data_IF_237426115089
#
_entry.id   IF_237426115089
#
_cell.length_a   1.000
_cell.length_b   1.000
_cell.length_c   1.000
_cell.angle_alpha   90.00
_cell.angle_beta   90.00
_cell.angle_gamma   90.00
#
_symmetry.space_group_name_H-M   'P 1'
#
loop_
_entity.id
_entity.type
_entity.pdbx_description
1 polymer ?
#
# COMPACT_ATOMS: atom_id res chain seq x y z
N UNK A 1 1.75 -7.54 17.57
CA UNK A 1 0.86 -6.31 17.71
C UNK A 1 2.41 -5.78 17.75
N UNK A 2 2.62 -5.02 16.37
CA UNK A 2 3.44 -3.91 15.85
C UNK A 2 4.12 -3.30 16.93
N UNK A 3 3.46 -2.60 17.68
CA UNK A 3 4.22 -2.02 19.06
C UNK A 3 5.25 -2.75 19.74
N UNK A 4 4.51 -3.97 20.15
CA UNK A 4 5.49 -4.78 20.94
C UNK A 4 6.37 -6.12 20.10
N UNK A 5 6.32 -5.47 19.32
CA UNK A 5 7.36 -6.57 18.04
C UNK A 5 8.32 -5.13 18.13
N UNK A 6 8.24 -3.84 17.59
CA UNK A 6 9.14 -3.00 17.52
C UNK A 6 10.08 -3.23 19.01
N UNK A 7 9.79 -2.92 20.19
CA UNK A 7 9.93 -3.12 21.17
C UNK A 7 10.84 -3.84 21.26
N UNK A 8 10.35 -5.51 20.70
CA UNK A 8 11.60 -6.37 21.30
C UNK A 8 12.68 -6.41 20.30
N UNK A 9 12.63 -5.56 18.82
CA UNK A 9 13.49 -5.34 17.82
C UNK A 9 14.61 -3.69 18.32
N UNK A 10 14.09 -3.48 19.24
CA UNK A 10 15.04 -2.38 20.30
C UNK A 10 14.63 -1.07 20.15
N UNK A 11 13.36 -0.94 19.33
CA UNK A 11 12.83 0.52 19.45
C UNK A 11 12.14 0.65 20.58
N UNK A 12 13.29 1.04 21.58
CA UNK A 12 12.65 1.08 23.00
C UNK A 12 12.52 2.49 23.33
N UNK A 13 11.56 3.33 22.61
CA UNK A 13 11.25 4.75 23.29
C UNK A 13 10.01 5.10 23.58
N UNK A 14 9.67 6.17 24.61
CA UNK A 14 8.46 6.19 25.74
C UNK A 14 7.29 5.83 25.19
N UNK A 15 6.75 6.55 23.80
CA UNK A 15 6.13 6.78 23.15
C UNK A 15 5.77 5.12 22.31
N UNK A 16 6.63 4.01 22.30
CA UNK A 16 6.59 2.69 22.00
C UNK A 16 5.78 1.33 22.89
N UNK A 17 6.60 1.93 24.26
CA UNK A 17 6.02 1.42 25.26
C UNK A 17 4.48 1.91 25.67
N UNK A 18 4.21 3.00 25.45
CA UNK A 18 3.12 3.72 25.98
C UNK A 18 1.61 2.77 24.54
N UNK A 19 2.50 3.08 23.69
CA UNK A 19 1.16 2.52 22.64
C UNK A 19 1.46 0.53 23.14
N UNK A 20 2.41 -0.14 22.77
CA UNK A 20 2.30 -1.17 23.35
C UNK A 20 1.24 -1.67 24.73
N UNK A 21 0.74 -0.70 25.65
CA UNK A 21 -0.15 -0.65 26.75
C UNK A 21 -1.34 -0.31 26.69
N UNK A 22 -1.45 0.60 25.40
CA UNK A 22 -2.96 0.89 25.14
C UNK A 22 -4.19 -0.10 24.81
N UNK A 23 -4.96 0.00 25.60
CA UNK A 23 -5.94 -0.82 25.52
C UNK A 23 -6.80 -0.97 23.93
N UNK A 24 -7.40 -2.41 23.55
CA UNK A 24 -7.94 -2.13 22.67
C UNK A 24 -9.21 -1.23 22.08
N UNK A 25 -9.84 -0.76 22.98
CA UNK A 25 -10.87 0.65 22.71
C UNK A 25 -10.20 1.58 22.85
N UNK A 26 -8.95 1.86 22.93
CA UNK A 26 -7.91 3.03 23.54
C UNK A 26 -9.00 4.28 21.92
N UNK A 27 -8.96 5.26 22.08
CA UNK A 27 -9.74 6.52 20.82
C UNK A 27 -8.68 6.43 19.53
N UNK A 28 -8.88 5.95 18.81
CA UNK A 28 -8.52 5.87 17.31
C UNK A 28 -7.73 7.22 17.24
N UNK A 29 -7.73 8.46 17.68
CA UNK A 29 -7.10 9.67 18.08
C UNK A 29 -5.86 9.47 18.50
N UNK A 30 -5.63 9.03 19.36
CA UNK A 30 -4.76 8.31 20.88
C UNK A 30 -3.73 7.51 20.23
N UNK A 31 -4.49 6.76 19.59
CA UNK A 31 -3.35 5.22 19.06
C UNK A 31 -2.57 6.02 17.87
N UNK A 32 -3.21 6.90 16.93
CA UNK A 32 -2.53 7.88 16.23
C UNK A 32 -1.42 8.48 16.40
N UNK A 33 -2.21 9.57 16.89
CA UNK A 33 -0.86 10.36 17.56
C UNK A 33 0.12 9.95 18.86
N UNK A 34 -0.03 8.33 19.26
CA UNK A 34 1.03 8.15 19.94
C UNK A 34 1.92 7.41 19.13
N UNK A 35 1.55 6.58 17.94
CA UNK A 35 2.27 6.25 16.88
C UNK A 35 2.97 7.25 16.17
N UNK A 36 2.71 8.31 15.79
CA UNK A 36 3.22 9.37 14.69
C UNK A 36 4.13 9.88 16.09
N UNK A 37 4.08 10.06 17.29
CA UNK A 37 5.02 10.19 18.27
C UNK A 37 6.15 9.09 18.32
N UNK A 38 6.06 7.74 18.59
CA UNK A 38 6.66 7.17 17.98
C UNK A 38 7.80 6.44 17.23
N UNK A 39 6.93 6.84 16.09
CA UNK A 39 7.90 6.97 14.79
C UNK A 39 9.05 7.83 14.83
N UNK A 40 8.36 9.55 15.38
CA UNK A 40 9.20 10.50 15.11
C UNK A 40 9.93 10.39 16.72
N UNK A 41 10.06 9.28 17.63
CA UNK A 41 11.15 9.74 18.95
C UNK A 41 12.42 8.34 17.88
N UNK A 42 11.66 7.70 17.17
CA UNK A 42 12.40 6.50 16.57
C UNK A 42 13.33 7.37 15.32
N UNK A 43 13.23 8.43 14.85
CA UNK A 43 13.77 8.48 13.69
C UNK A 43 13.34 8.52 12.38
N UNK A 44 11.93 8.20 12.70
CA UNK A 44 11.60 7.65 11.26
C UNK A 44 10.50 8.55 10.80
N UNK A 45 10.68 9.16 9.60
CA UNK A 45 9.41 10.01 9.01
C UNK A 45 8.71 9.05 8.03
N UNK A 46 7.63 9.60 8.54
CA UNK A 46 6.61 9.39 7.79
C UNK A 46 6.44 9.71 6.22
N UNK A 47 6.22 8.74 5.44
CA UNK A 47 6.15 9.36 3.73
C UNK A 47 4.88 9.86 4.08
N UNK A 48 4.78 11.03 2.85
CA UNK A 48 3.45 12.09 2.24
C UNK A 48 2.82 10.61 1.79
N UNK A 49 1.47 11.68 1.82
CA UNK A 49 0.27 10.66 1.22
C UNK A 49 0.84 10.55 0.43
N UNK A 50 1.44 10.73 -1.08
CA UNK A 50 1.27 10.47 -2.53
C UNK A 50 2.45 9.40 -2.70
N UNK A 51 3.81 9.27 -1.43
CA UNK A 51 4.42 7.98 -1.15
C UNK A 51 4.06 6.84 -0.63
N UNK A 52 3.35 7.19 0.39
CA UNK A 52 2.59 6.39 1.00
C UNK A 52 1.30 6.03 0.22
N UNK A 53 1.03 6.76 -0.76
CA UNK A 53 -0.43 5.91 -2.06
C UNK A 53 0.64 5.06 -3.05
N UNK A 54 1.87 5.47 -3.25
CA UNK A 54 2.89 4.75 -4.19
C UNK A 54 3.44 3.58 -3.84
N UNK A 55 3.46 3.02 -2.26
CA UNK A 55 3.95 1.87 -1.73
C UNK A 55 3.06 0.87 -1.89
N UNK A 56 1.71 1.61 -1.37
CA UNK A 56 0.62 0.70 -1.42
C UNK A 56 -0.09 0.45 -2.57
N UNK A 57 0.17 0.79 -3.71
CA UNK A 57 0.22 0.06 -5.08
C UNK A 57 0.96 -0.65 -5.25
N UNK A 58 2.54 -0.79 -5.05
CA UNK A 58 3.23 -1.42 -5.66
C UNK A 58 3.30 -3.10 -4.32
N UNK A 59 2.49 -2.84 -3.24
CA UNK A 59 2.48 -4.06 -2.12
C UNK A 59 1.27 -4.59 -2.61
N UNK A 60 0.24 -4.02 -3.71
CA UNK A 60 -0.84 -4.51 -4.26
C UNK A 60 -0.14 -4.99 -5.29
N UNK A 61 0.42 -4.51 -6.09
CA UNK A 61 0.98 -5.43 -7.17
C UNK A 61 1.73 -6.76 -7.28
N UNK A 62 2.68 -6.86 -5.79
CA UNK A 62 3.05 -8.20 -5.53
C UNK A 62 2.17 -8.85 -4.96
N UNK A 63 0.92 -8.73 -4.47
CA UNK A 63 0.28 -9.82 -3.99
C UNK A 63 -0.86 -9.78 -4.96
N UNK A 64 -0.84 -9.42 -5.97
CA UNK A 64 -1.85 -9.76 -7.21
C UNK A 64 -0.81 -10.95 -8.05
N UNK A 65 0.57 -10.56 -8.11
CA UNK A 65 1.45 -11.69 -8.42
C UNK A 65 1.72 -12.76 -8.00
N UNK A 66 1.63 -12.78 -6.28
CA UNK A 66 1.17 -13.89 -5.40
C UNK A 66 0.05 -14.87 -5.40
N UNK A 67 -0.88 -13.97 -6.04
CA UNK A 67 -2.12 -14.75 -6.09
C UNK A 67 -3.16 -15.15 -4.65
N UNK A 68 -2.16 -13.53 -4.03
CA UNK A 68 -3.09 -13.23 -2.82
C UNK A 68 -3.87 -12.06 -2.56
N UNK A 69 -4.40 -11.58 -3.47
CA UNK A 69 -5.62 -10.66 -3.70
C UNK A 69 -6.08 -10.78 -4.97
N UNK A 70 -7.80 -10.47 -4.75
CA UNK A 70 -8.38 -10.46 -6.31
C UNK A 70 -8.75 -9.40 -6.69
N UNK A 71 -9.38 -9.39 -8.09
CA UNK A 71 -9.67 -8.23 -8.92
C UNK A 71 -10.39 -7.65 -8.52
N UNK A 72 -11.15 -7.99 -7.00
CA UNK A 72 -12.96 -7.41 -6.59
C UNK A 72 -11.90 -6.58 -5.62
N UNK A 73 -10.80 -6.88 -4.90
CA UNK A 73 -9.49 -6.10 -4.15
C UNK A 73 -8.98 -4.90 -4.55
N UNK A 74 -9.10 -5.04 -6.05
CA UNK A 74 -8.18 -3.78 -6.77
C UNK A 74 -9.53 -2.73 -6.95
N UNK A 75 -10.98 -3.42 -7.15
CA UNK A 75 -11.44 -2.29 -6.99
C UNK A 75 -11.97 -1.28 -5.74
N UNK A 76 -11.96 -1.70 -5.07
CA UNK A 76 -12.62 -1.00 -3.40
C UNK A 76 -11.28 -0.22 -3.19
N UNK A 77 -10.32 0.08 -3.44
CA UNK A 77 -9.24 0.59 -3.10
C UNK A 77 -9.31 2.10 -3.51
N UNK A 78 -9.78 2.19 -4.37
CA UNK A 78 -10.01 3.69 -5.09
C UNK A 78 -8.84 4.15 -5.38
N UNK A 79 -7.81 3.92 -6.64
CA UNK A 79 -6.73 4.33 -6.93
C UNK A 79 -6.09 5.33 -7.49
N UNK A 80 -8.06 5.81 -7.98
CA UNK A 80 -8.05 6.91 -9.15
C UNK A 80 -7.74 8.31 -8.75
N UNK A 81 -7.49 8.95 -7.37
CA UNK A 81 -6.25 9.83 -7.14
C UNK A 81 -5.16 9.80 -6.82
N UNK A 82 -4.74 8.17 -6.95
CA UNK A 82 -3.22 8.38 -6.59
C UNK A 82 -2.25 8.83 -7.71
N UNK A 83 -1.58 9.50 -7.23
CA UNK A 83 -0.58 10.53 -8.05
C UNK A 83 0.80 9.19 -8.54
N UNK A 84 0.72 9.11 -10.03
CA UNK A 84 1.56 8.21 -10.60
C UNK A 84 3.33 9.11 -10.91
N UNK A 85 4.37 8.52 -10.83
CA UNK A 85 5.47 9.14 -11.45
C UNK A 85 6.17 8.59 -12.21
N UNK A 86 6.34 6.82 -12.69
CA UNK A 86 6.99 5.91 -13.22
C UNK A 86 6.15 5.84 -13.84
N UNK A 87 7.05 5.57 -15.39
CA UNK A 87 6.02 4.81 -16.31
C UNK A 87 5.35 3.35 -15.79
N UNK A 88 6.13 2.65 -15.58
CA UNK A 88 5.73 1.22 -14.49
C UNK A 88 4.13 1.64 -13.30
N UNK A 89 4.34 2.43 -12.81
CA UNK A 89 3.19 2.77 -12.17
C UNK A 89 2.27 3.47 -13.25
N UNK A 90 2.12 3.55 -13.82
CA UNK A 90 1.27 4.58 -15.10
C UNK A 90 0.81 3.26 -15.88
N UNK A 91 1.98 2.60 -16.15
CA UNK A 91 0.92 1.54 -16.82
C UNK A 91 0.47 0.29 -16.43
N UNK A 92 0.70 -0.09 -14.68
CA UNK A 92 -0.46 -0.80 -14.00
C UNK A 92 -1.45 0.17 -13.31
N UNK A 93 -1.54 1.02 -13.07
CA UNK A 93 -2.83 1.78 -13.26
C UNK A 93 -3.70 2.21 -14.14
N UNK A 94 -3.48 2.27 -15.18
CA UNK A 94 -4.04 2.12 -16.64
C UNK A 94 -4.86 0.98 -16.87
N UNK A 95 -4.66 -0.30 -15.92
CA UNK A 95 -5.37 -1.41 -16.49
C UNK A 95 -6.32 -1.52 -14.81
N UNK A 96 -6.10 -0.80 -13.67
CA UNK A 96 -6.87 -1.15 -12.59
C UNK A 96 -8.28 -0.43 -13.32
N UNK A 97 -9.66 -1.50 -12.87
CA UNK A 97 -10.56 -1.14 -13.61
C UNK A 97 -11.40 0.05 -12.20
N UNK A 98 -12.15 0.81 -12.57
CA UNK A 98 -13.21 1.79 -11.47
C UNK A 98 -14.51 0.79 -11.04
N UNK A 99 -14.65 -0.33 -12.14
CA UNK A 99 -16.01 -1.34 -11.86
C UNK A 99 -15.25 -2.75 -12.36
N UNK A 100 -15.69 -3.56 -12.27
CA UNK A 100 -15.28 -4.68 -12.52
C UNK A 100 -16.39 -5.15 -13.24
N UNK A 101 -17.97 -4.98 -13.42
CA UNK A 101 -18.31 -5.02 -14.33
C UNK A 101 -18.16 -4.74 -16.12
N UNK A 102 -17.17 -3.31 -15.66
CA UNK A 102 -17.21 -2.04 -17.21
C UNK A 102 -15.44 -2.52 -17.37
N UNK A 103 -15.27 -3.65 -17.57
CA UNK A 103 -13.29 -4.34 -17.96
C UNK A 103 -13.60 -3.70 -19.59
N UNK A 104 -14.60 -4.78 -20.19
CA UNK A 104 -14.15 -4.25 -21.54
C UNK A 104 -14.85 -2.93 -21.95
N UNK A 105 -15.99 -2.23 -21.87
CA UNK A 105 -16.28 -1.40 -22.00
C UNK A 105 -14.85 0.22 -21.41
N UNK A 106 -14.27 -0.10 -20.62
CA UNK A 106 -13.38 1.05 -20.26
C UNK A 106 -11.54 0.53 -20.67
N UNK A 107 -11.30 -0.81 -20.78
CA UNK A 107 -10.30 -1.10 -21.32
C UNK A 107 -9.93 -1.65 -22.93
N UNK A 108 -11.21 -1.79 -23.58
CA UNK A 108 -11.32 -2.59 -24.98
C UNK A 108 -10.95 -3.78 -25.31
N UNK A 109 -10.24 -4.68 -24.11
CA UNK A 109 -10.22 -5.56 -23.72
C UNK A 109 -10.92 -6.83 -23.14
N UNK A 110 -10.48 -8.29 -23.96
CA UNK A 110 -12.05 -9.25 -23.13
C UNK A 110 -11.45 -9.52 -21.37
N UNK A 111 -11.94 -10.31 -21.05
CA UNK A 111 -11.13 -10.62 -19.84
C UNK A 111 -10.09 -11.29 -19.69
N UNK A 112 -9.86 -12.41 -20.74
CA UNK A 112 -8.53 -13.04 -20.31
C UNK A 112 -7.37 -12.28 -20.33
N UNK A 113 -7.49 -11.72 -21.56
CA UNK A 113 -6.07 -10.46 -22.46
C UNK A 113 -6.16 -9.83 -21.02
N UNK A 114 -7.18 -8.91 -20.51
CA UNK A 114 -6.93 -7.83 -19.74
C UNK A 114 -6.29 -8.56 -18.40
N UNK A 115 -6.63 -9.52 -17.80
CA UNK A 115 -5.92 -10.24 -16.76
C UNK A 115 -4.35 -10.43 -16.96
N UNK A 116 -4.30 -10.90 -18.36
CA UNK A 116 -2.63 -11.41 -18.28
C UNK A 116 -1.83 -10.09 -18.35
N UNK A 117 -2.69 -8.89 -19.29
CA UNK A 117 -1.35 -7.65 -18.99
C UNK A 117 -1.33 -7.09 -17.58
N UNK A 118 -2.60 -7.16 -16.81
CA UNK A 118 -2.81 -6.35 -15.47
C UNK A 118 -1.69 -7.50 -14.84
N UNK A 119 -1.45 -8.42 -14.66
CA UNK A 119 -0.37 -9.53 -14.16
C UNK A 119 0.89 -9.04 -14.90
N UNK A 120 1.33 -8.90 -15.92
CA UNK A 120 2.14 -8.41 -16.33
C UNK A 120 3.07 -7.06 -16.07
N UNK A 121 1.54 -6.13 -15.67
CA UNK A 121 2.00 -4.67 -15.25
C UNK A 121 2.58 -4.66 -14.02
N UNK A 122 2.08 -5.56 -13.13
CA UNK A 122 1.99 -6.35 -11.76
C UNK A 122 3.29 -6.28 -11.95
N UNK A 123 4.13 -7.53 -12.93
CA UNK A 123 5.43 -8.17 -12.12
C UNK A 123 6.20 -6.99 -13.26
N UNK A 124 6.20 -5.89 -13.77
CA UNK A 124 6.87 -4.96 -14.24
C UNK A 124 7.18 -3.54 -13.24
N UNK A 125 6.23 -3.67 -12.47
CA UNK A 125 6.22 -2.67 -11.07
C UNK A 125 6.95 -3.12 -10.18
N UNK A 126 6.65 -4.64 -9.25
CA UNK A 126 7.72 -5.05 -8.71
C UNK A 126 8.97 -5.68 -8.78
N UNK A 127 8.98 -5.70 -9.90
CA UNK A 127 10.31 -5.30 -10.65
C UNK A 127 11.15 -4.22 -10.85
N UNK A 128 10.13 -3.13 -10.88
CA UNK A 128 10.83 -2.44 -10.86
C UNK A 128 11.62 -1.06 -9.87
N UNK A 129 12.39 -0.35 -9.81
CA UNK A 129 13.65 0.09 -8.74
C UNK A 129 12.26 0.76 -7.55
N UNK A 130 13.12 0.97 -6.44
CA UNK A 130 12.34 0.96 -5.10
C UNK A 130 11.75 2.87 -5.45
N UNK A 131 10.41 3.05 -4.75
CA UNK A 131 10.31 4.55 -4.65
C UNK A 131 10.76 5.07 -3.26
N UNK A 132 11.84 5.91 -2.78
CA UNK A 132 12.03 6.24 -2.21
C UNK A 132 12.75 5.32 -1.33
N UNK A 133 12.86 5.62 0.27
CA UNK A 133 13.23 4.72 1.72
C UNK A 133 11.83 3.95 2.15
N UNK A 134 12.03 2.68 2.42
CA UNK A 134 11.44 1.81 3.13
C UNK A 134 10.32 0.64 1.83
N UNK A 135 11.08 0.51 0.25
CA UNK A 135 10.61 0.23 -0.68
C UNK A 135 11.81 -1.04 -0.84
#
# INVERSE_FOLDING_TARGET
MIAAEALAAGLDTPAWCELAGLPRNADVRDIRDTFEQALAESGIGLPDRGLARRHALRRMAARLVEGETTLADLVTEHWWETEVETAAEQAFMALIPQCDCCIEYTTGLDRQTWEARLRNAALALTSSPPVGPGC
#
